data_IF_087089514645
#
_entry.id   IF_087089514645
#
_cell.length_a   1.000
_cell.length_b   1.000
_cell.length_c   1.000
_cell.angle_alpha   90.00
_cell.angle_beta   90.00
_cell.angle_gamma   90.00
#
_symmetry.space_group_name_H-M   'P 1'
#
loop_
_entity.id
_entity.type
_entity.pdbx_description
1 polymer ?
#
# COMPACT_ATOMS: atom_id res chain seq x y z
N UNK A 1 14.89 21.68 -24.50
CA UNK A 1 13.67 20.41 -24.08
C UNK A 1 14.06 19.77 -23.12
N UNK A 2 13.49 18.71 -22.15
CA UNK A 2 14.78 18.18 -21.17
C UNK A 2 14.73 17.03 -21.49
N UNK A 3 15.84 16.60 -21.81
CA UNK A 3 17.27 15.52 -22.47
C UNK A 3 16.61 14.21 -21.34
N UNK A 4 16.35 14.05 -20.07
CA UNK A 4 15.94 12.89 -19.26
C UNK A 4 15.33 12.87 -18.54
N UNK A 5 14.43 11.77 -18.67
CA UNK A 5 13.16 11.15 -17.57
C UNK A 5 13.50 9.79 -17.06
N UNK A 6 12.74 10.01 -15.60
CA UNK A 6 12.96 8.94 -14.99
C UNK A 6 11.75 7.91 -15.03
N UNK A 7 11.79 6.59 -14.44
CA UNK A 7 11.42 5.47 -14.24
C UNK A 7 10.99 5.14 -12.64
N UNK A 8 10.36 4.56 -12.23
CA UNK A 8 9.94 4.66 -10.74
C UNK A 8 9.31 3.25 -11.37
N UNK A 9 9.73 2.29 -10.41
CA UNK A 9 9.68 0.81 -10.57
C UNK A 9 9.46 0.49 -8.96
N UNK A 10 8.39 -0.37 -8.37
CA UNK A 10 8.11 -0.85 -7.83
C UNK A 10 8.23 -2.08 -7.26
N UNK A 11 9.15 -2.93 -6.27
CA UNK A 11 9.11 -3.93 -6.13
C UNK A 11 8.42 -4.54 -4.40
N UNK A 12 7.46 -5.36 -4.45
CA UNK A 12 6.69 -6.05 -3.94
C UNK A 12 7.74 -6.54 -2.57
N UNK A 13 7.82 -6.60 -1.21
CA UNK A 13 8.62 -7.54 -0.62
C UNK A 13 8.29 -7.51 0.72
N UNK A 14 8.66 -8.62 1.43
CA UNK A 14 8.47 -8.71 2.73
C UNK A 14 9.94 -8.91 3.63
N UNK A 15 9.56 -8.21 4.95
CA UNK A 15 10.98 -8.13 5.91
C UNK A 15 11.24 -8.86 6.06
N UNK A 16 12.80 -8.89 5.60
CA UNK A 16 13.97 -10.43 5.67
C UNK A 16 14.03 -11.26 4.77
N UNK A 17 12.88 -11.22 3.30
CA UNK A 17 13.19 -12.05 1.96
C UNK A 17 14.38 -10.81 1.08
N UNK A 18 14.40 -11.98 0.53
CA UNK A 18 15.69 -11.81 -1.02
C UNK A 18 15.80 -10.54 -1.34
N UNK A 19 14.36 -9.79 -1.49
CA UNK A 19 14.60 -8.33 -2.11
C UNK A 19 14.76 -7.32 -1.32
N UNK A 20 13.61 -7.61 -0.41
CA UNK A 20 14.18 -6.71 1.00
C UNK A 20 15.90 -6.51 1.31
N UNK A 21 16.21 -7.46 1.80
CA UNK A 21 17.47 -8.00 1.95
C UNK A 21 18.67 -7.41 0.86
N UNK A 22 18.60 -7.23 -0.31
CA UNK A 22 18.97 -6.75 -1.59
C UNK A 22 20.21 -5.30 -1.07
N UNK A 23 20.99 -5.25 -1.92
CA UNK A 23 21.48 -3.90 -1.56
C UNK A 23 20.87 -3.18 -2.77
N UNK A 24 21.00 -1.55 -2.87
CA UNK A 24 20.24 -0.26 -3.41
C UNK A 24 21.19 -0.52 -4.99
N UNK A 25 22.58 -1.30 -5.22
CA UNK A 25 23.37 -1.54 -6.05
C UNK A 25 22.33 -2.90 -6.89
N UNK A 26 22.57 -3.56 -6.17
CA UNK A 26 21.60 -4.83 -6.62
C UNK A 26 20.38 -4.23 -7.16
N UNK A 27 19.59 -3.85 -6.04
CA UNK A 27 18.04 -3.88 -6.35
C UNK A 27 18.35 -2.66 -7.87
N UNK A 28 19.10 -1.50 -8.22
CA UNK A 28 18.95 -1.26 -9.30
C UNK A 28 19.69 -1.55 -10.44
N UNK A 29 20.48 -2.67 -10.34
CA UNK A 29 20.53 -3.35 -11.52
C UNK A 29 19.66 -3.93 -12.06
N UNK A 30 19.36 -4.70 -10.93
CA UNK A 30 17.87 -5.91 -10.85
C UNK A 30 16.84 -5.23 -12.23
N UNK A 31 16.56 -4.17 -11.70
CA UNK A 31 15.90 -3.17 -12.25
C UNK A 31 15.92 -2.78 -13.89
N UNK A 32 17.31 -2.28 -14.44
CA UNK A 32 17.96 -2.15 -15.15
C UNK A 32 18.18 -3.29 -15.60
N UNK A 33 18.25 -4.89 -15.83
CA UNK A 33 18.09 -6.24 -16.20
C UNK A 33 16.74 -6.32 -16.81
N UNK A 34 15.63 -5.85 -16.25
CA UNK A 34 14.37 -6.38 -16.13
C UNK A 34 13.83 -5.52 -17.46
N UNK A 35 14.19 -4.48 -17.13
CA UNK A 35 13.88 -3.17 -18.53
C UNK A 35 14.40 -3.65 -19.77
N UNK A 36 15.99 -4.04 -20.26
CA UNK A 36 16.45 -4.17 -20.58
C UNK A 36 16.38 -5.37 -21.47
N UNK A 37 16.40 -6.16 -20.79
CA UNK A 37 16.26 -8.18 -21.38
C UNK A 37 14.60 -8.56 -21.59
N UNK A 38 13.98 -7.94 -20.56
CA UNK A 38 12.17 -8.78 -20.10
C UNK A 38 11.81 -8.16 -21.03
N UNK A 39 11.49 -6.78 -20.78
CA UNK A 39 10.30 -5.47 -21.11
C UNK A 39 11.01 -5.06 -22.48
N UNK A 40 12.32 -4.96 -22.59
CA UNK A 40 13.17 -4.29 -23.99
C UNK A 40 12.59 -2.94 -23.81
N UNK A 41 12.62 -2.29 -22.99
CA UNK A 41 11.59 -0.97 -22.44
C UNK A 41 12.63 0.41 -22.97
N UNK A 42 14.19 -0.06 -22.57
CA UNK A 42 15.22 0.74 -22.84
C UNK A 42 16.04 0.39 -23.15
N UNK A 43 17.61 0.89 -23.86
CA UNK A 43 19.00 0.49 -24.01
C UNK A 43 19.63 0.77 -22.48
N UNK A 44 20.74 -0.13 -22.14
CA UNK A 44 21.50 -0.17 -21.32
C UNK A 44 22.01 1.33 -21.08
N UNK A 45 22.43 1.61 -22.58
CA UNK A 45 23.25 2.97 -22.63
C UNK A 45 22.42 4.20 -22.51
N UNK A 46 21.00 4.42 -21.79
CA UNK A 46 20.38 5.01 -21.80
C UNK A 46 20.25 5.53 -20.16
N UNK A 47 20.64 4.55 -19.27
CA UNK A 47 20.82 4.35 -18.15
C UNK A 47 22.31 5.52 -17.54
N UNK A 48 21.49 6.36 -16.76
CA UNK A 48 22.43 7.42 -16.16
C UNK A 48 23.12 6.58 -14.48
N UNK A 49 21.42 6.75 -13.71
CA UNK A 49 21.99 5.96 -12.26
C UNK A 49 20.72 5.63 -12.18
N UNK A 50 20.74 5.56 -10.44
CA UNK A 50 19.20 5.70 -9.85
C UNK A 50 19.37 5.12 -8.77
N UNK A 51 18.58 5.20 -7.72
CA UNK A 51 18.67 5.12 -6.06
C UNK A 51 17.15 4.47 -5.58
N UNK A 52 17.10 3.88 -4.34
CA UNK A 52 16.39 2.83 -3.73
C UNK A 52 16.06 3.99 -2.66
N UNK A 53 13.77 3.25 -2.46
CA UNK A 53 13.86 3.90 -1.05
C UNK A 53 12.96 2.89 -0.66
N UNK A 54 13.15 2.24 0.65
CA UNK A 54 12.36 1.24 1.23
C UNK A 54 11.42 1.57 2.28
N UNK A 55 10.41 1.85 1.78
CA UNK A 55 8.88 1.94 2.31
C UNK A 55 8.28 0.66 3.17
N UNK A 56 8.93 0.83 4.67
CA UNK A 56 8.49 -0.36 5.84
C UNK A 56 7.09 -0.13 5.82
N UNK A 57 6.33 -1.10 5.96
CA UNK A 57 4.73 -0.85 6.10
C UNK A 57 4.32 0.31 5.36
N UNK A 58 4.12 -0.05 3.98
CA UNK A 58 3.85 0.77 2.99
C UNK A 58 1.72 0.55 2.74
N UNK A 59 1.74 -0.82 2.76
CA UNK A 59 0.19 -1.23 2.88
C UNK A 59 -0.65 -2.03 3.62
N UNK A 60 -1.81 -1.65 4.48
CA UNK A 60 -2.38 -2.91 5.42
C UNK A 60 -2.43 -4.33 4.15
N UNK A 61 -1.93 -5.45 5.24
CA UNK A 61 -1.98 -6.59 5.27
C UNK A 61 -3.09 -7.14 5.49
N UNK A 62 -4.16 -7.48 4.57
CA UNK A 62 -5.24 -8.37 4.58
C UNK A 62 -5.26 -10.05 4.99
N UNK A 63 -4.11 -10.37 6.14
CA UNK A 63 -3.99 -11.99 6.49
C UNK A 63 -5.52 -12.32 6.44
N UNK A 64 -5.91 -13.61 6.25
CA UNK A 64 -7.24 -14.43 6.66
C UNK A 64 -7.45 -13.95 8.27
N UNK A 65 -8.77 -13.96 8.44
CA UNK A 65 -9.08 -13.49 9.86
C UNK A 65 -8.51 -11.88 10.73
N UNK A 66 -8.06 -11.53 9.85
CA UNK A 66 -7.26 -10.10 10.31
C UNK A 66 -8.58 -9.17 10.91
N UNK A 67 -9.96 -9.23 10.65
CA UNK A 67 -10.87 -8.70 10.87
C UNK A 67 -11.79 -8.67 12.34
N UNK A 68 -11.09 -10.05 13.01
CA UNK A 68 -11.58 -10.23 14.64
C UNK A 68 -10.40 -9.37 15.69
N UNK A 69 -9.36 -9.61 15.09
CA UNK A 69 -8.13 -8.17 16.31
C UNK A 69 -8.58 -6.81 15.76
N UNK A 70 -8.61 -6.99 14.16
CA UNK A 70 -9.13 -5.40 14.19
C UNK A 70 -10.23 -4.72 14.74
N UNK A 71 -10.95 -5.70 15.12
CA UNK A 71 -12.57 -5.10 15.36
C UNK A 71 -12.64 -5.11 16.66
N UNK A 72 -11.51 -6.21 17.65
CA UNK A 72 -10.92 -5.74 19.07
C UNK A 72 -10.16 -4.52 18.92
N UNK A 73 -9.46 -4.13 18.87
CA UNK A 73 -8.17 -3.06 18.85
C UNK A 73 -8.97 -1.81 18.94
N UNK A 74 -10.27 -1.62 17.45
CA UNK A 74 -11.28 -0.73 17.33
C UNK A 74 -12.25 -0.48 18.30
N UNK A 75 -13.04 -1.61 18.88
CA UNK A 75 -13.46 -1.62 20.02
C UNK A 75 -12.77 -1.11 21.43
N UNK A 76 -11.76 -1.49 21.73
CA UNK A 76 -10.87 -0.42 22.38
C UNK A 76 -10.39 0.98 22.59
N UNK A 77 -10.69 0.98 21.18
CA UNK A 77 -10.23 2.69 20.86
C UNK A 77 -11.55 3.82 20.67
N UNK A 78 -12.32 2.85 20.32
CA UNK A 78 -13.76 3.56 20.45
C UNK A 78 -14.36 3.94 22.19
N UNK A 79 -13.48 3.13 22.87
CA UNK A 79 -13.55 3.70 24.66
C UNK A 79 -12.90 4.93 25.01
N UNK A 80 -12.66 5.82 24.39
CA UNK A 80 -11.98 6.92 24.77
C UNK A 80 -12.44 8.27 23.38
N UNK A 81 -13.52 8.93 24.39
CA UNK A 81 -13.89 10.33 23.84
C UNK A 81 -13.51 10.94 23.57
N UNK A 82 -12.35 10.82 23.47
CA UNK A 82 -11.28 12.27 23.01
C UNK A 82 -10.39 11.84 21.70
N UNK A 83 -10.17 10.76 21.43
CA UNK A 83 -9.13 10.03 20.39
C UNK A 83 -10.20 9.74 19.20
N UNK A 84 -10.10 10.00 18.12
CA UNK A 84 -10.28 9.67 16.73
C UNK A 84 -8.84 8.95 15.88
N UNK A 85 -9.07 7.94 14.82
CA UNK A 85 -7.98 7.52 14.06
C UNK A 85 -8.62 7.61 12.69
N UNK A 86 -7.52 8.02 12.31
CA UNK A 86 -7.84 8.47 10.89
C UNK A 86 -6.34 8.13 9.81
N UNK A 87 -6.79 7.74 8.27
CA UNK A 87 -5.68 7.37 7.16
C UNK A 87 -5.39 6.06 7.62
N UNK A 88 -4.59 5.24 6.16
CA UNK A 88 -4.30 4.53 5.91
C UNK A 88 -4.34 3.35 7.41
N UNK A 89 -3.42 3.56 8.21
CA UNK A 89 -2.67 2.70 8.81
C UNK A 89 -3.82 3.22 10.19
N UNK A 90 -4.37 4.11 10.66
CA UNK A 90 -5.00 4.62 11.64
C UNK A 90 -6.37 3.55 12.11
N UNK A 91 -6.92 3.63 10.82
CA UNK A 91 -8.10 3.07 10.11
C UNK A 91 -8.17 1.07 9.91
N UNK A 92 -7.04 1.16 9.49
CA UNK A 92 -6.18 0.08 8.71
C UNK A 92 -6.80 -0.17 7.08
N UNK A 93 -6.94 0.61 6.56
CA UNK A 93 -8.08 0.73 5.01
C UNK A 93 -6.87 0.86 4.14
N UNK A 94 -7.00 0.24 2.94
CA UNK A 94 -6.66 0.20 1.94
C UNK A 94 -7.24 1.97 1.38
N UNK A 95 -6.65 2.95 1.40
CA UNK A 95 -6.96 4.02 1.47
C UNK A 95 -5.88 4.69 0.16
N UNK A 96 -6.42 5.83 -0.92
CA UNK A 96 -5.32 6.92 -1.34
C UNK A 96 -4.81 8.12 -0.51
N UNK A 97 -3.99 8.87 -1.12
CA UNK A 97 -3.62 9.98 -0.37
C UNK A 97 -4.72 11.33 -0.73
N UNK A 98 -5.56 11.17 -1.35
CA UNK A 98 -6.79 12.30 -1.36
C UNK A 98 -7.99 11.82 0.17
N UNK A 99 -7.94 10.33 0.01
CA UNK A 99 -9.10 9.83 0.91
C UNK A 99 -8.45 10.37 2.54
N UNK A 100 -6.79 10.05 2.61
CA UNK A 100 -6.47 10.11 4.02
C UNK A 100 -6.48 11.55 4.44
N UNK A 101 -6.39 12.65 3.29
CA UNK A 101 -6.26 13.99 3.50
C UNK A 101 -8.01 14.40 3.66
N UNK A 102 -8.61 13.50 3.12
CA UNK A 102 -10.44 14.04 3.61
C UNK A 102 -10.76 13.34 5.04
N UNK A 103 -10.22 12.58 5.66
CA UNK A 103 -10.32 11.77 6.49
C UNK A 103 -9.94 12.87 7.44
N UNK A 104 -8.48 13.25 7.41
CA UNK A 104 -7.99 14.23 7.99
C UNK A 104 -8.79 16.11 8.53
N UNK A 105 -9.30 16.21 7.63
CA UNK A 105 -10.45 17.02 7.46
C UNK A 105 -11.28 17.26 8.06
N UNK A 106 -12.71 15.75 8.19
CA UNK A 106 -13.56 15.79 9.05
C UNK A 106 -12.87 15.33 10.41
N UNK A 107 -12.13 15.22 10.10
CA UNK A 107 -11.69 14.34 11.83
C UNK A 107 -11.39 15.93 12.44
N UNK A 108 -10.84 16.65 11.43
CA UNK A 108 -10.63 18.55 12.52
C UNK A 108 -12.09 18.96 12.77
N UNK A 109 -13.07 18.60 11.54
CA UNK A 109 -14.23 19.15 11.95
C UNK A 109 -14.89 18.43 12.93
N UNK A 110 -14.91 17.39 13.60
CA UNK A 110 -15.13 16.68 14.46
C UNK A 110 -14.86 17.47 15.72
N UNK A 111 -13.63 17.89 15.79
CA UNK A 111 -13.09 18.35 16.69
C UNK A 111 -13.66 20.03 16.93
N UNK A 112 -14.09 20.08 15.75
CA UNK A 112 -14.64 21.35 16.00
C UNK A 112 -16.60 21.42 16.26
N UNK A 113 -16.99 20.24 16.88
CA UNK A 113 -18.17 20.24 16.61
C UNK A 113 -19.27 19.70 16.05
N UNK A 114 -18.37 18.74 14.90
CA UNK A 114 -19.45 18.36 13.92
C UNK A 114 -19.29 16.24 14.10
N UNK A 115 -20.16 15.83 13.32
CA UNK A 115 -20.31 14.47 13.78
C UNK A 115 -20.10 13.46 12.56
N UNK A 116 -18.91 13.29 11.88
CA UNK A 116 -18.67 12.73 10.24
C UNK A 116 -18.11 10.90 11.23
N UNK A 117 -18.74 10.25 10.45
CA UNK A 117 -18.32 8.48 10.27
C UNK A 117 -16.81 8.78 9.66
N UNK A 118 -15.66 8.83 10.71
CA UNK A 118 -14.87 8.15 9.51
C UNK A 118 -14.26 7.36 9.11
N UNK A 119 -15.03 6.26 9.11
CA UNK A 119 -14.88 4.69 8.78
C UNK A 119 -15.89 4.63 7.31
N UNK A 120 -16.39 5.58 6.93
CA UNK A 120 -17.08 5.60 5.78
C UNK A 120 -15.92 6.60 4.69
N UNK A 121 -15.23 6.95 5.25
CA UNK A 121 -14.05 7.55 3.89
C UNK A 121 -13.56 6.26 2.95
N UNK A 122 -13.84 6.57 2.17
CA UNK A 122 -13.43 5.24 0.90
C UNK A 122 -14.12 3.83 1.02
N UNK A 123 -15.34 3.94 1.74
CA UNK A 123 -15.66 2.42 1.94
C UNK A 123 -16.42 2.12 0.63
N UNK A 124 -16.87 2.56 -0.04
CA UNK A 124 -17.34 2.10 -1.81
C UNK A 124 -16.65 1.88 -2.37
N UNK A 125 -15.79 2.35 -2.49
CA UNK A 125 -14.38 2.15 -3.02
C UNK A 125 -13.54 0.91 -3.48
N UNK A 126 -13.32 0.43 -1.41
CA UNK A 126 -12.68 -0.50 -1.40
C UNK A 126 -13.54 -1.69 -1.84
N UNK A 127 -14.40 -2.20 -1.51
CA UNK A 127 -15.23 -3.10 -2.84
C UNK A 127 -14.47 -3.60 -4.08
N UNK A 128 -14.26 -2.98 -4.90
CA UNK A 128 -14.00 -2.25 -5.79
C UNK A 128 -12.25 -2.72 -6.45
N UNK A 129 -11.79 -2.36 -5.43
CA UNK A 129 -10.15 -2.82 -5.54
C UNK A 129 -9.79 -3.93 -4.98
N UNK A 130 -10.59 -4.87 -3.81
CA UNK A 130 -10.21 -6.20 -3.59
C UNK A 130 -10.66 -7.01 -4.50
N UNK A 131 -9.67 -7.43 -5.06
CA UNK A 131 -10.01 -8.74 -5.92
C UNK A 131 -10.11 -9.86 -5.37
N UNK A 132 -11.30 -10.85 -5.54
CA UNK A 132 -11.59 -12.14 -4.57
C UNK A 132 -10.91 -12.82 -5.41
N UNK A 133 -10.01 -13.58 -4.43
CA UNK A 133 -9.16 -14.46 -4.66
C UNK A 133 -10.18 -15.74 -5.00
N UNK A 134 -10.42 -16.43 -6.27
CA UNK A 134 -11.17 -17.72 -6.58
C UNK A 134 -9.94 -18.98 -6.45
N UNK A 135 -10.72 -19.68 -5.41
CA UNK A 135 -10.00 -20.67 -4.72
C UNK A 135 -10.04 -21.93 -6.12
N UNK A 136 -9.27 -22.00 -6.42
CA UNK A 136 -9.27 -23.34 -7.69
C UNK A 136 -9.45 -23.98 -6.96
N UNK A 137 -10.80 -24.76 -7.31
CA UNK A 137 -10.72 -26.61 -7.26
C UNK A 137 -9.58 -27.58 -7.09
N UNK A 138 -10.11 -28.69 -6.80
CA UNK A 138 -8.96 -29.58 -6.84
C UNK A 138 -9.01 -30.02 -8.18
N UNK A 139 -8.20 -30.39 -9.09
CA UNK A 139 -8.25 -31.34 -10.12
C UNK A 139 -8.90 -32.78 -9.93
N UNK A 140 -9.92 -33.37 -10.49
CA UNK A 140 -10.27 -34.75 -10.49
C UNK A 140 -9.46 -35.68 -11.07
N UNK A 141 -8.68 -36.37 -10.28
CA UNK A 141 -7.86 -37.40 -10.69
C UNK A 141 -8.32 -38.46 -11.79
N UNK A 142 -7.53 -39.08 -12.88
CA UNK A 142 -7.81 -39.85 -13.90
C UNK A 142 -6.33 -40.43 -13.81
#
# INVERSE_FOLDING_TARGET
>A
GDEFTSLVIEYFCSFGDHIWEMTEEELVENAVDHLVNDLKFIDRSEVIGGFTIRAPRAYPSYVMGYEAPLNKIKAFIDSFENLQIIGRYGTFRYNNTDHSIETGLLAAENILGERHDLDQVNADKEYHEIKQVRKSAPAAGS
#
